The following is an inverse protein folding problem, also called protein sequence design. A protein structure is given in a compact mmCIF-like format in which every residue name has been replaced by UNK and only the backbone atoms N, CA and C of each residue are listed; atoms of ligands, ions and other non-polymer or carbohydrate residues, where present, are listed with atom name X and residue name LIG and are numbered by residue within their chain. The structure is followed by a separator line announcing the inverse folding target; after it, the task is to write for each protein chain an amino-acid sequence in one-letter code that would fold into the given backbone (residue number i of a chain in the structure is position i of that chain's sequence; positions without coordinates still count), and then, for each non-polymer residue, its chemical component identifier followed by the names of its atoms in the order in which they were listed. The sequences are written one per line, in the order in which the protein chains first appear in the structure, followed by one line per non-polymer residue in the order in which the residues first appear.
data_IF_589454551750
#
_entry.id   IF_589454551750
#
_cell.length_a   1.000
_cell.length_b   1.000
_cell.length_c   1.000
_cell.angle_alpha   90.00
_cell.angle_beta   90.00
_cell.angle_gamma   90.00
#
_symmetry.space_group_name_H-M   'P 1'
#
loop_
_entity.id
_entity.type
_entity.pdbx_description
1 polymer ?
#
# COMPACT_ATOMS: atom_id res chain seq x y z
N UNK A 1 -1.58 25.49 -14.85
CA UNK A 1 -2.53 25.13 -13.95
C UNK A 1 -3.03 24.16 -13.80
N UNK A 2 -2.66 23.28 -13.19
CA UNK A 2 -3.48 22.54 -11.98
C UNK A 2 -2.79 21.98 -10.99
N UNK A 3 -2.36 23.14 -10.13
CA UNK A 3 -2.22 22.33 -8.84
C UNK A 3 -3.33 21.84 -7.79
N UNK A 4 -3.59 20.55 -8.22
CA UNK A 4 -4.01 19.58 -7.57
C UNK A 4 -3.06 19.29 -6.29
N UNK A 5 -3.66 19.58 -5.37
CA UNK A 5 -2.89 19.31 -3.82
C UNK A 5 -3.01 17.50 -3.85
N UNK A 6 -1.80 17.10 -3.13
CA UNK A 6 -1.58 15.60 -3.29
C UNK A 6 -2.96 15.38 -2.12
N UNK A 7 -3.51 13.67 -2.74
CA UNK A 7 -4.95 13.80 -1.93
C UNK A 7 -4.44 13.06 -0.28
N UNK A 8 -5.18 13.56 0.83
CA UNK A 8 -4.88 13.23 1.68
C UNK A 8 -4.43 11.82 1.73
N UNK A 9 -3.41 11.21 3.11
CA UNK A 9 -3.09 10.41 2.88
C UNK A 9 -3.94 9.01 3.15
N UNK A 10 -5.09 9.24 4.42
CA UNK A 10 -6.24 8.47 4.67
C UNK A 10 -6.87 8.08 3.16
N UNK A 11 -7.35 8.89 2.64
CA UNK A 11 -8.00 8.79 1.05
C UNK A 11 -7.54 8.09 0.23
N UNK A 12 -5.71 8.21 -0.11
CA UNK A 12 -5.00 7.74 -1.06
C UNK A 12 -5.07 6.48 -0.28
N UNK A 13 -4.38 6.00 0.56
CA UNK A 13 -4.04 4.49 1.19
C UNK A 13 -5.77 3.83 0.94
N UNK A 14 -7.13 4.32 1.33
CA UNK A 14 -7.87 3.96 1.00
C UNK A 14 -8.82 3.57 -1.17
N UNK A 15 -7.95 4.70 -1.38
CA UNK A 15 -8.32 4.37 -2.86
C UNK A 15 -7.07 3.10 -3.21
N UNK A 16 -5.67 3.29 -2.85
CA UNK A 16 -5.04 1.93 -3.17
C UNK A 16 -5.44 0.62 -2.66
N UNK A 17 -6.31 0.46 -1.75
CA UNK A 17 -6.68 -0.68 -0.91
C UNK A 17 -7.89 -0.88 -2.20
N UNK A 18 -8.48 -0.45 -2.66
CA UNK A 18 -9.91 -0.16 -3.49
C UNK A 18 -9.65 -0.73 -4.88
N UNK A 19 -8.55 -0.34 -5.42
CA UNK A 19 -7.99 -0.01 -6.86
C UNK A 19 -7.21 -1.47 -6.83
N UNK A 20 -6.98 -2.17 -5.88
CA UNK A 20 -5.82 -3.70 -5.49
C UNK A 20 -7.14 -4.60 -5.70
N UNK A 21 -8.92 -4.53 -5.25
CA UNK A 21 -9.74 -5.15 -4.71
C UNK A 21 -10.05 -5.41 -6.69
N UNK A 22 -10.13 -4.34 -7.09
CA UNK A 22 -10.85 -3.75 -8.14
C UNK A 22 -9.63 -4.63 -9.59
N UNK A 23 -8.14 -4.65 -9.27
CA UNK A 23 -7.38 -5.17 -10.13
C UNK A 23 -7.81 -7.02 -9.73
N UNK A 24 -7.49 -7.32 -8.53
CA UNK A 24 -7.59 -8.99 -8.30
C UNK A 24 -8.94 -9.44 -8.36
N UNK A 25 -10.11 -8.66 -8.77
CA UNK A 25 -11.40 -9.30 -9.22
C UNK A 25 -11.14 -9.85 -11.16
N UNK A 26 -10.60 -9.05 -12.05
CA UNK A 26 -9.77 -9.54 -13.14
C UNK A 26 -9.04 -10.40 -13.49
N UNK A 27 -8.31 -10.91 -12.21
CA UNK A 27 -7.56 -12.22 -12.42
C UNK A 27 -8.00 -13.60 -12.51
N UNK A 28 -7.31 -14.12 -13.43
CA UNK A 28 -8.12 -15.83 -13.41
C UNK A 28 -7.86 -16.26 -12.06
N UNK A 29 -9.05 -17.31 -11.94
CA UNK A 29 -8.90 -17.80 -10.08
C UNK A 29 -7.96 -19.03 -10.62
N UNK A 30 -7.07 -19.18 -11.01
CA UNK A 30 -6.18 -20.33 -10.71
C UNK A 30 -6.01 -20.56 -8.79
N UNK A 31 -5.13 -21.91 -8.21
CA UNK A 31 -4.59 -21.85 -6.84
C UNK A 31 -3.26 -20.83 -6.51
N UNK A 32 -2.95 -20.85 -7.66
CA UNK A 32 -1.33 -19.99 -7.10
C UNK A 32 -2.05 -18.56 -7.15
N UNK A 33 -2.78 -17.97 -8.14
CA UNK A 33 -3.14 -16.61 -7.96
C UNK A 33 -4.47 -16.48 -6.80
N UNK A 34 -4.71 -17.42 -6.65
CA UNK A 34 -6.15 -17.13 -5.38
C UNK A 34 -5.24 -17.39 -3.98
N UNK A 35 -4.04 -17.82 -3.79
CA UNK A 35 -3.40 -17.32 -2.34
C UNK A 35 -2.49 -16.18 -2.55
N UNK A 36 -1.91 -15.88 -3.55
CA UNK A 36 -1.10 -14.53 -3.75
C UNK A 36 -2.06 -13.10 -3.90
N UNK A 37 -3.12 -13.52 -4.37
CA UNK A 37 -4.33 -12.57 -4.17
C UNK A 37 -4.72 -12.34 -2.52
N UNK A 38 -4.67 -13.55 -2.04
CA UNK A 38 -5.81 -13.26 -0.66
C UNK A 38 -4.40 -12.64 0.45
N UNK A 39 -3.15 -12.84 0.21
CA UNK A 39 -1.71 -12.15 1.12
C UNK A 39 -1.57 -10.26 0.07
N UNK A 40 -2.04 -10.45 -1.18
CA UNK A 40 -1.83 -8.81 -1.36
C UNK A 40 -2.88 -7.96 -1.11
N UNK A 41 -4.23 -8.96 -0.87
CA UNK A 41 -6.02 -8.14 -0.31
C UNK A 41 -5.83 -7.76 0.99
N UNK A 42 -5.20 -8.86 1.93
CA UNK A 42 -4.49 -7.95 3.27
C UNK A 42 -3.80 -7.52 3.57
N UNK A 43 -2.62 -7.09 2.98
CA UNK A 43 -1.49 -6.22 2.93
C UNK A 43 -2.09 -5.19 2.61
N UNK A 44 -2.48 -4.89 0.99
CA UNK A 44 -2.66 -3.62 0.98
C UNK A 44 -4.47 -3.04 2.03
N UNK A 45 -4.89 -3.75 2.61
CA UNK A 45 -5.97 -3.18 3.24
C UNK A 45 -5.73 -2.68 4.51
N UNK A 46 -4.31 -3.47 5.46
CA UNK A 46 -3.59 -2.98 6.33
C UNK A 46 -3.27 -1.74 5.80
N UNK A 47 -2.48 -1.59 5.42
CA UNK A 47 -1.74 0.17 5.13
C UNK A 47 -2.65 0.51 5.32
N UNK A 48 -3.71 0.88 4.80
CA UNK A 48 -5.21 1.97 5.12
C UNK A 48 -5.61 1.71 6.77
N UNK A 49 -5.99 0.93 7.14
CA UNK A 49 -5.65 0.46 8.51
C UNK A 49 -5.19 0.93 9.39
N UNK A 50 -4.01 0.44 9.33
CA UNK A 50 -2.95 0.99 10.32
C UNK A 50 -2.77 2.43 10.27
N UNK A 51 -2.81 2.80 9.45
CA UNK A 51 -2.51 4.58 9.08
C UNK A 51 -3.98 5.07 9.73
N UNK A 52 -5.00 5.07 9.87
CA UNK A 52 -5.74 5.27 10.40
C UNK A 52 -5.75 5.25 12.03
N UNK A 53 -5.05 4.18 12.36
CA UNK A 53 -4.89 3.89 13.94
C UNK A 53 -3.42 5.00 14.01
N UNK A 54 -2.93 5.12 13.48
CA UNK A 54 -1.73 6.06 13.33
C UNK A 54 -2.13 7.72 13.87
N UNK A 55 -3.27 8.03 13.18
CA UNK A 55 -3.54 9.23 12.77
C UNK A 55 -4.45 9.83 14.45
N UNK A 56 -5.08 8.35 14.75
CA UNK A 56 -5.52 8.15 16.28
C UNK A 56 -4.78 7.81 17.68
N UNK A 57 -3.24 7.96 17.47
CA UNK A 57 -2.15 7.37 18.28
C UNK A 57 -2.14 8.23 19.43
N UNK A 58 -2.26 7.69 20.26
CA UNK A 58 -1.83 8.49 21.66
C UNK A 58 -0.50 8.83 22.05
N UNK A 59 0.13 8.42 21.26
CA UNK A 59 1.73 9.15 21.49
C UNK A 59 2.77 8.66 20.13
N UNK A 60 3.27 10.08 20.29
CA UNK A 60 4.54 9.55 19.49
C UNK A 60 5.12 8.57 19.05
N UNK A 61 5.60 7.72 19.75
CA UNK A 61 5.96 6.55 20.16
C UNK A 61 5.06 5.07 19.09
N UNK A 62 3.45 5.36 19.76
CA UNK A 62 2.82 4.65 18.90
C UNK A 62 2.62 5.33 17.34
N UNK A 63 2.02 5.95 16.58
CA UNK A 63 2.35 7.03 15.66
C UNK A 63 3.46 6.14 15.17
N UNK A 64 4.69 6.72 15.38
CA UNK A 64 5.92 5.93 14.94
C UNK A 64 5.87 4.42 14.17
N UNK A 65 5.41 3.22 15.33
CA UNK A 65 5.31 2.10 15.35
C UNK A 65 4.05 1.40 13.96
N UNK A 66 2.90 2.64 14.34
CA UNK A 66 1.51 2.17 13.21
C UNK A 66 2.46 2.58 11.96
N UNK A 67 3.20 4.00 11.28
CA UNK A 67 3.73 3.83 10.26
C UNK A 67 4.93 3.26 9.85
N UNK A 68 5.34 2.46 10.86
CA UNK A 68 6.78 1.53 10.22
C UNK A 68 5.78 0.79 9.76
N UNK A 69 4.54 -0.10 10.42
CA UNK A 69 3.93 -0.88 9.92
C UNK A 69 2.78 -0.55 8.51
N UNK A 70 2.53 0.98 8.53
CA UNK A 70 2.05 1.09 6.88
C UNK A 70 3.15 0.71 5.96
N UNK A 71 4.16 1.17 5.85
CA UNK A 71 5.77 0.89 5.24
C UNK A 71 6.06 -0.73 5.15
N UNK A 72 5.89 -0.96 5.49
CA UNK A 72 6.07 -2.55 5.90
C UNK A 72 4.66 -3.20 4.47
N UNK A 73 3.87 -2.63 5.12
CA UNK A 73 2.35 -3.45 4.33
C UNK A 73 2.16 -3.59 3.25
N UNK A 74 3.02 -1.58 2.60
CA UNK A 74 3.13 -1.25 1.37
C UNK A 74 4.12 -2.08 0.72
N UNK A 75 5.20 -2.60 0.94
CA UNK A 75 6.49 -2.90 0.97
C UNK A 75 6.16 -4.71 0.35
N UNK A 76 4.88 -5.41 1.16
CA UNK A 76 4.42 -6.74 1.23
C UNK A 76 3.61 -6.76 0.05
N UNK A 77 2.81 -5.77 -0.17
CA UNK A 77 1.72 -5.82 -1.52
C UNK A 77 2.95 -5.02 -2.96
N UNK A 78 3.41 -4.45 -2.64
CA UNK A 78 4.55 -4.34 -4.15
C UNK A 78 4.96 -5.85 -4.09
N UNK A 79 5.55 -6.57 -3.13
CA UNK A 79 6.12 -8.02 -2.83
C UNK A 79 4.92 -9.16 -4.03
N UNK A 80 3.73 -8.99 -3.40
CA UNK A 80 2.80 -9.86 -4.26
C UNK A 80 2.12 -9.83 -5.42
N UNK A 81 2.19 -7.98 -5.89
CA UNK A 81 2.31 -7.62 -7.08
C UNK A 81 2.88 -7.87 -8.09
N UNK A 82 4.26 -7.85 -7.45
CA UNK A 82 6.06 -8.60 -8.30
C UNK A 82 5.40 -9.76 -9.26
N UNK A 83 5.28 -10.78 -7.65
CA UNK A 83 4.79 -12.29 -8.01
C UNK A 83 3.70 -12.39 -9.47
N UNK A 84 2.97 -11.47 -9.11
CA UNK A 84 1.45 -11.87 -9.69
C UNK A 84 2.05 -11.03 -11.42
N UNK A 85 2.31 -10.10 -11.48
CA UNK A 85 2.87 -9.72 -12.60
C UNK A 85 3.35 -10.90 -13.51
N UNK A 86 4.55 -11.50 -13.29
CA UNK A 86 4.60 -12.26 -14.43
C UNK A 86 4.10 -13.61 -14.70
N UNK A 87 2.75 -13.50 -14.41
CA UNK A 87 1.93 -14.64 -14.21
C UNK A 87 0.16 -14.22 -14.85
N UNK A 88 0.48 -12.90 -15.00
CA UNK A 88 -0.27 -12.56 -15.82
C UNK A 88 -0.78 -12.10 -16.91
N UNK A 89 -2.13 -11.62 -17.42
CA UNK A 89 -1.94 -11.47 -19.41
C UNK A 89 -1.48 -10.13 -19.70
N UNK A 90 -0.76 -9.77 -20.67
CA UNK A 90 0.10 -8.46 -21.02
C UNK A 90 -1.01 -7.56 -21.19
N UNK A 91 -2.40 -7.74 -21.56
CA UNK A 91 -3.46 -6.42 -21.25
C UNK A 91 -3.15 -5.85 -19.79
N UNK A 92 -3.42 -7.05 -18.73
CA UNK A 92 -3.00 -6.63 -17.51
C UNK A 92 -1.49 -5.71 -16.54
N UNK A 93 -0.29 -6.43 -17.06
CA UNK A 93 0.68 -6.20 -16.60
C UNK A 93 0.67 -4.29 -16.28
N UNK A 94 0.08 -3.33 -17.61
CA UNK A 94 0.40 -2.19 -17.21
C UNK A 94 -0.41 -1.31 -16.05
N UNK A 95 -1.59 -2.44 -15.79
CA UNK A 95 -2.07 -1.69 -14.72
C UNK A 95 -1.77 -2.18 -12.94
N UNK A 96 -0.67 -3.59 -13.04
CA UNK A 96 0.26 -4.35 -12.13
C UNK A 96 1.27 -3.31 -12.05
N UNK A 97 2.14 -2.61 -13.00
CA UNK A 97 3.03 -1.89 -12.60
C UNK A 97 2.49 -0.53 -11.74
N UNK A 98 1.46 0.30 -12.43
CA UNK A 98 0.86 1.36 -11.67
C UNK A 98 0.59 1.13 -10.45
N UNK A 99 0.08 0.08 -10.19
CA UNK A 99 -0.07 -0.49 -8.95
C UNK A 99 1.26 -0.89 -8.08
N UNK A 100 2.26 -1.11 -8.65
CA UNK A 100 3.61 -1.10 -7.92
C UNK A 100 4.39 0.47 -7.90
N UNK A 101 3.80 0.91 -8.64
CA UNK A 101 4.38 2.36 -8.42
C UNK A 101 3.65 3.09 -7.33
N UNK A 102 2.49 2.48 -7.05
CA UNK A 102 1.42 3.44 -5.78
C UNK A 102 1.94 2.32 -4.62
N UNK A 103 2.62 1.70 -4.08
CA UNK A 103 3.42 1.18 -3.59
C UNK A 103 4.99 1.36 -3.01
N UNK A 104 5.16 1.70 -4.17
CA UNK A 104 6.79 2.51 -3.58
C UNK A 104 6.58 3.86 -3.42
N UNK A 105 5.38 4.44 -3.82
CA UNK A 105 5.21 6.03 -3.46
C UNK A 105 4.72 5.90 -1.96
N UNK A 106 3.87 5.31 -1.47
CA UNK A 106 3.39 5.12 -0.37
C UNK A 106 4.25 4.37 0.83
N UNK A 107 5.21 3.84 0.20
CA UNK A 107 6.66 3.05 1.62
C UNK A 107 7.43 4.09 1.03
N UNK A 108 7.90 4.98 0.18
CA UNK A 108 9.09 6.08 0.70
C UNK A 108 8.22 7.51 1.46
N UNK A 109 6.95 7.57 1.64
CA UNK A 109 5.60 8.40 1.95
C UNK A 109 5.93 8.25 3.80
N UNK A 110 5.67 6.83 3.60
CA UNK A 110 5.72 6.48 5.20
C UNK A 110 7.23 6.55 5.76
N UNK A 111 8.19 6.02 5.19
CA UNK A 111 9.54 5.82 5.12
C UNK A 111 9.96 7.61 5.61
N UNK A 112 9.57 8.61 5.06
CA UNK A 112 9.90 10.23 5.20
C UNK A 112 8.94 10.22 6.51
N UNK A 113 7.95 10.12 6.45
CA UNK A 113 7.40 10.28 7.99
C UNK A 113 7.97 9.55 9.07
N UNK A 114 7.98 8.18 8.61
CA UNK A 114 9.02 7.53 10.25
C UNK A 114 10.05 8.53 10.20
N UNK A 115 11.05 8.60 9.76
CA UNK A 115 12.18 9.28 9.57
C UNK A 115 12.57 10.55 9.72
N UNK A 116 10.66 11.16 10.07
CA UNK A 116 11.06 12.99 10.60
C UNK A 116 10.42 12.78 12.33
N UNK A 117 9.76 11.68 12.54
CA UNK A 117 9.40 11.21 13.60
C UNK A 117 9.66 10.67 14.76
N UNK A 118 11.10 10.03 14.17
CA UNK A 118 11.99 9.53 14.66
C UNK A 118 13.25 10.65 15.35
N UNK A 119 13.66 11.32 14.36
CA UNK A 119 14.47 12.39 14.48
C UNK A 119 13.62 14.04 15.87
N UNK A 120 12.10 13.87 15.94
CA UNK A 120 11.91 14.69 16.84
C UNK A 120 11.26 13.78 18.48
N UNK A 121 11.71 12.66 18.50
CA UNK A 121 11.91 11.72 19.64
C UNK A 121 12.98 11.86 20.28
N UNK A 122 13.90 11.84 19.56
CA UNK A 122 15.84 12.32 20.42
C UNK A 122 15.41 13.79 20.68
#
# INVERSE_FOLDING_TARGET
MDQRQPLPLDQRTRMFAKAIRAFVRQLPPTRITYDDCAQLLRASGSVGANYIEAVDAESKKDFLHRIRICRKEAKESLYWLDLLHDNIAPDQQKRCAELMNECEQLARIFTAIAKTTESRLR
#
